data_IF_712396533718
#
_entry.id   IF_712396533718
#
_cell.length_a   1.000
_cell.length_b   1.000
_cell.length_c   1.000
_cell.angle_alpha   90.00
_cell.angle_beta   90.00
_cell.angle_gamma   90.00
#
_symmetry.space_group_name_H-M   'P 1'
#
loop_
_entity.id
_entity.type
_entity.pdbx_description
1 polymer ?
#
# COMPACT_ATOMS: atom_id res chain seq x y z
N UNK A 1 -15.28 -2.14 25.17
CA UNK A 1 -14.87 -0.86 23.91
C UNK A 1 -13.53 -0.36 24.22
N UNK A 2 -12.52 -1.02 24.12
CA UNK A 2 -11.09 -0.71 24.10
C UNK A 2 -10.89 0.56 23.40
N UNK A 3 -9.69 1.35 24.17
CA UNK A 3 -9.02 2.99 23.00
C UNK A 3 -9.26 2.21 21.65
N UNK A 4 -8.48 1.41 21.56
CA UNK A 4 -7.83 1.36 19.85
C UNK A 4 -8.81 0.48 19.09
N UNK A 5 -10.40 -0.27 19.86
CA UNK A 5 -11.40 0.07 18.75
C UNK A 5 -12.42 1.26 18.70
N UNK A 6 -12.29 2.08 19.17
CA UNK A 6 -12.52 3.58 18.99
C UNK A 6 -11.67 4.16 18.01
N UNK A 7 -10.54 3.72 18.26
CA UNK A 7 -9.25 4.55 17.14
C UNK A 7 -9.80 3.46 15.63
N UNK A 8 -10.07 2.49 15.55
CA UNK A 8 -10.29 2.06 14.29
C UNK A 8 -11.75 2.65 13.63
N UNK A 9 -12.58 3.19 14.49
CA UNK A 9 -14.15 3.40 14.48
C UNK A 9 -14.15 4.40 14.15
N UNK A 10 -13.55 5.30 14.68
CA UNK A 10 -12.80 6.64 13.81
C UNK A 10 -12.63 7.14 12.60
N UNK A 11 -11.90 5.73 12.18
CA UNK A 11 -11.14 5.58 10.83
C UNK A 11 -11.98 5.03 9.84
N UNK A 12 -13.23 4.62 10.16
CA UNK A 12 -14.16 4.02 9.51
C UNK A 12 -15.34 5.09 9.49
N UNK A 13 -15.43 6.17 9.96
CA UNK A 13 -15.96 6.98 10.23
C UNK A 13 -15.34 8.31 9.12
N UNK A 14 -13.80 8.03 9.02
CA UNK A 14 -13.57 8.81 7.80
C UNK A 14 -13.57 8.07 6.41
N UNK A 15 -13.94 7.41 6.57
CA UNK A 15 -14.50 6.31 4.94
C UNK A 15 -14.61 7.62 3.89
N UNK A 16 -16.04 8.05 4.09
CA UNK A 16 -16.41 9.33 2.95
C UNK A 16 -15.89 10.03 2.49
N UNK A 17 -14.44 10.28 3.74
CA UNK A 17 -13.62 11.17 2.94
C UNK A 17 -12.78 10.85 1.66
N UNK A 18 -12.74 9.42 2.08
CA UNK A 18 -11.50 8.99 0.85
C UNK A 18 -12.83 8.38 -0.65
N UNK A 19 -14.19 8.20 -0.33
CA UNK A 19 -15.04 7.97 -1.37
C UNK A 19 -14.72 9.40 -2.12
N UNK A 20 -14.93 10.92 -1.34
CA UNK A 20 -14.57 11.78 -2.19
C UNK A 20 -13.47 11.98 -2.50
N UNK A 21 -12.14 11.53 -2.45
CA UNK A 21 -11.33 11.07 -2.83
C UNK A 21 -11.13 10.19 -4.52
N UNK A 22 -11.91 8.99 -4.21
CA UNK A 22 -12.01 8.35 -5.20
C UNK A 22 -13.02 9.26 -6.42
N UNK A 23 -13.91 9.41 -6.19
CA UNK A 23 -14.90 10.27 -7.32
C UNK A 23 -14.13 11.54 -7.91
N UNK A 24 -13.20 12.44 -6.89
CA UNK A 24 -12.42 13.25 -7.74
C UNK A 24 -11.18 12.51 -8.65
N UNK A 25 -10.85 11.26 -8.56
CA UNK A 25 -9.81 10.62 -9.23
C UNK A 25 -10.58 10.13 -10.04
N UNK A 26 -11.58 9.62 -10.17
CA UNK A 26 -12.73 9.03 -11.27
C UNK A 26 -12.80 9.85 -12.14
N UNK A 27 -12.95 11.07 -11.76
CA UNK A 27 -13.27 12.43 -12.75
C UNK A 27 -12.35 12.78 -13.35
N UNK A 28 -10.87 12.94 -13.00
CA UNK A 28 -10.16 13.07 -13.47
C UNK A 28 -9.53 12.19 -14.36
N UNK A 29 -9.65 11.02 -14.13
CA UNK A 29 -9.55 9.48 -14.64
C UNK A 29 -10.20 9.77 -16.14
N UNK A 30 -11.24 9.87 -16.09
CA UNK A 30 -12.09 9.75 -17.38
C UNK A 30 -12.38 11.58 -18.30
N UNK A 31 -11.99 12.27 -17.37
CA UNK A 31 -11.59 13.59 -18.31
C UNK A 31 -10.57 13.61 -19.22
N UNK A 32 -9.56 12.67 -18.70
CA UNK A 32 -8.23 12.56 -19.39
C UNK A 32 -7.99 11.56 -20.03
N UNK A 33 -9.12 10.78 -19.73
CA UNK A 33 -8.60 9.63 -20.61
C UNK A 33 -9.48 9.81 -22.34
N UNK A 34 -11.01 11.15 -22.01
CA UNK A 34 -11.53 11.08 -22.75
C UNK A 34 -10.40 12.46 -24.00
N UNK A 35 -9.82 13.31 -23.48
CA UNK A 35 -9.18 14.40 -24.22
C UNK A 35 -7.76 13.39 -24.81
N UNK A 36 -7.38 12.24 -23.72
CA UNK A 36 -6.66 11.67 -24.49
C UNK A 36 -6.83 10.57 -26.01
N UNK A 37 -7.74 10.47 -25.54
CA UNK A 37 -8.69 9.64 -27.03
C UNK A 37 -9.08 11.10 -27.98
N UNK A 38 -9.60 11.96 -27.56
CA UNK A 38 -9.82 13.25 -28.47
C UNK A 38 -8.07 13.41 -29.34
N UNK A 39 -7.24 13.43 -29.01
CA UNK A 39 -5.99 13.81 -28.76
C UNK A 39 -5.30 12.64 -29.99
N UNK A 40 -5.41 11.40 -29.65
CA UNK A 40 -5.46 10.22 -30.70
C UNK A 40 -6.54 10.38 -32.19
N UNK A 41 -6.99 10.73 -31.93
CA UNK A 41 -8.70 10.93 -33.63
C UNK A 41 -7.82 12.50 -34.14
N UNK A 42 -7.41 13.53 -33.04
CA UNK A 42 -6.71 14.48 -33.58
C UNK A 42 -5.47 14.31 -34.28
N UNK A 43 -4.93 13.03 -34.34
CA UNK A 43 -3.24 13.04 -34.43
C UNK A 43 -2.30 13.74 -33.44
N UNK A 44 -2.87 14.46 -32.49
CA UNK A 44 -2.20 15.23 -31.55
C UNK A 44 -1.50 14.22 -30.80
N UNK A 45 -0.62 13.12 -30.64
CA UNK A 45 0.33 12.26 -30.30
C UNK A 45 0.86 12.34 -28.55
N UNK A 46 1.40 13.86 -28.87
CA UNK A 46 2.42 14.27 -27.71
C UNK A 46 1.67 14.34 -26.73
N UNK A 47 0.47 14.84 -26.94
CA UNK A 47 -0.87 15.38 -26.26
C UNK A 47 -1.57 13.80 -25.30
N UNK A 48 -1.74 13.12 -26.63
CA UNK A 48 -2.53 11.92 -25.84
C UNK A 48 -1.63 11.11 -25.04
N UNK A 49 0.23 10.75 -25.20
CA UNK A 49 0.98 10.50 -24.41
C UNK A 49 1.15 11.37 -22.63
N UNK A 50 0.71 12.54 -22.73
CA UNK A 50 0.40 12.66 -21.56
C UNK A 50 -1.43 12.31 -20.87
N UNK A 51 -2.19 12.41 -21.44
CA UNK A 51 -3.50 12.66 -21.16
C UNK A 51 -3.97 11.43 -21.10
N UNK A 52 -3.24 9.82 -21.47
CA UNK A 52 -3.67 8.20 -21.45
C UNK A 52 -3.19 8.42 -20.30
N UNK A 53 -1.68 8.26 -19.92
CA UNK A 53 -1.52 7.91 -18.68
C UNK A 53 -1.26 8.56 -17.92
N UNK A 54 -2.04 9.81 -17.74
CA UNK A 54 -2.41 10.42 -16.64
C UNK A 54 -3.79 9.84 -16.07
N UNK A 55 -4.75 9.78 -17.19
CA UNK A 55 -5.85 9.48 -16.85
C UNK A 55 -5.52 8.33 -16.38
N UNK A 56 -5.41 6.85 -17.18
CA UNK A 56 -5.01 5.82 -16.65
C UNK A 56 -4.53 5.63 -15.16
N UNK A 57 -3.25 5.95 -14.80
CA UNK A 57 -3.01 6.16 -13.30
C UNK A 57 -4.18 6.82 -12.64
N UNK A 58 -4.74 7.87 -12.53
CA UNK A 58 -5.97 8.32 -11.56
C UNK A 58 -6.97 7.07 -11.64
N UNK A 59 -7.31 6.59 -12.81
CA UNK A 59 -8.35 5.21 -13.08
C UNK A 59 -7.99 3.96 -11.80
N UNK A 60 -6.65 3.85 -12.11
CA UNK A 60 -5.86 2.99 -11.11
C UNK A 60 -5.88 3.61 -9.43
N UNK A 61 -5.50 4.15 -9.70
CA UNK A 61 -5.60 4.95 -7.89
C UNK A 61 -7.12 4.72 -7.54
N UNK A 62 -7.92 5.13 -8.39
CA UNK A 62 -9.24 4.86 -7.92
C UNK A 62 -10.01 3.85 -7.52
N UNK A 63 -9.31 2.77 -8.65
CA UNK A 63 -9.65 1.38 -8.00
C UNK A 63 -9.28 0.66 -6.82
N UNK A 64 -7.84 1.51 -6.68
CA UNK A 64 -7.06 0.75 -5.54
C UNK A 64 -7.50 1.52 -3.95
N UNK A 65 -8.21 2.72 -4.29
CA UNK A 65 -8.53 3.27 -3.16
C UNK A 65 -9.51 2.85 -2.79
N UNK A 66 -10.04 2.43 -3.42
CA UNK A 66 -12.04 1.75 -3.52
C UNK A 66 -11.69 0.11 -2.87
N UNK A 67 -10.57 -0.34 -3.23
CA UNK A 67 -10.42 -1.79 -2.96
C UNK A 67 -9.85 -1.45 -1.20
N UNK A 68 -9.27 -0.42 -0.86
CA UNK A 68 -8.86 0.26 0.63
C UNK A 68 -10.50 0.11 1.63
N UNK A 69 -10.84 1.26 0.67
CA UNK A 69 -12.41 0.99 1.27
C UNK A 69 -13.34 -0.13 1.55
N UNK A 70 -13.21 -0.59 0.52
CA UNK A 70 -13.89 -2.37 0.73
C UNK A 70 -13.29 -3.82 2.13
N UNK A 71 -11.88 -3.68 1.78
CA UNK A 71 -10.89 -3.57 2.43
C UNK A 71 -11.03 -3.27 4.20
N UNK A 72 -11.04 -2.55 4.66
CA UNK A 72 -11.44 -1.38 5.67
C UNK A 72 -12.84 -1.92 6.02
N UNK A 73 -14.03 -2.01 5.58
CA UNK A 73 -15.36 -3.01 5.96
C UNK A 73 -15.58 -3.90 5.77
N UNK A 74 -14.80 -5.08 5.15
CA UNK A 74 -14.58 -6.58 5.20
C UNK A 74 -14.51 -6.76 6.81
N UNK A 75 -15.88 -7.39 7.31
CA UNK A 75 -15.35 -8.44 8.53
C UNK A 75 -15.74 -9.40 7.93
N UNK A 76 -14.72 -10.42 7.29
CA UNK A 76 -14.67 -11.45 6.99
C UNK A 76 -14.37 -12.09 5.20
N UNK A 77 -13.91 -13.96 5.36
CA UNK A 77 -13.70 -14.03 3.78
C UNK A 77 -12.53 -13.09 2.99
N UNK A 78 -10.96 -13.93 3.64
CA UNK A 78 -9.74 -13.54 2.77
C UNK A 78 -10.04 -13.59 1.58
N UNK A 79 -9.26 -12.84 0.56
CA UNK A 79 -9.20 -12.77 -1.00
C UNK A 79 -7.62 -13.17 -0.94
N UNK A 80 -7.24 -14.50 -0.70
CA UNK A 80 -5.56 -14.89 -1.36
C UNK A 80 -4.97 -14.72 -0.67
N UNK A 81 -4.18 -16.00 0.63
CA UNK A 81 -3.98 -16.54 1.10
C UNK A 81 -3.07 -17.72 0.23
N UNK A 82 -1.49 -17.11 -0.19
CA UNK A 82 -0.39 -18.12 -0.88
C UNK A 82 0.48 -19.08 -0.09
N UNK A 83 0.38 -20.08 0.55
CA UNK A 83 0.90 -21.02 1.09
C UNK A 83 2.48 -20.89 0.41
N UNK A 84 3.30 -20.52 1.68
CA UNK A 84 4.82 -20.09 1.03
C UNK A 84 5.05 -21.54 1.46
N UNK A 85 4.69 -22.94 0.61
CA UNK A 85 5.34 -23.93 1.11
C UNK A 85 5.54 -24.49 1.71
N UNK A 86 6.75 -25.66 2.60
CA UNK A 86 6.79 -26.12 3.31
C UNK A 86 7.30 -25.19 5.05
N UNK A 87 6.68 -23.52 4.89
CA UNK A 87 7.95 -22.50 6.04
C UNK A 87 6.71 -21.89 6.75
N UNK A 88 5.68 -21.86 6.19
CA UNK A 88 4.56 -20.77 6.84
C UNK A 88 3.49 -20.22 6.16
N UNK A 89 2.73 -19.31 6.86
CA UNK A 89 1.52 -18.75 5.93
C UNK A 89 1.69 -16.94 5.62
N UNK A 90 2.28 -17.18 4.22
CA UNK A 90 2.23 -15.50 4.36
C UNK A 90 1.20 -14.48 3.51
N UNK A 91 0.86 -13.75 3.83
CA UNK A 91 -0.28 -12.92 3.81
C UNK A 91 0.23 -11.18 3.06
N UNK A 92 -0.01 -11.41 2.15
CA UNK A 92 0.88 -10.62 1.01
C UNK A 92 -0.49 -9.80 0.29
N UNK A 93 0.20 -8.63 -0.20
CA UNK A 93 -1.23 -7.73 -1.27
C UNK A 93 -0.96 -9.02 -2.60
N UNK A 94 -2.06 -8.21 -3.06
CA UNK A 94 -2.84 -8.96 -4.32
C UNK A 94 -1.60 -8.48 -5.86
N UNK A 95 -1.03 -9.79 -6.21
CA UNK A 95 -0.56 -9.03 -7.51
C UNK A 95 -1.21 -8.36 -8.12
N UNK A 96 -2.30 -7.99 -8.26
CA UNK A 96 -2.87 -7.19 -8.69
C UNK A 96 -2.63 -5.48 -8.88
N UNK A 97 -2.64 -5.85 -7.18
CA UNK A 97 -2.71 -4.74 -6.63
C UNK A 97 -1.53 -3.77 -6.42
N UNK A 98 -0.63 -5.11 -6.35
CA UNK A 98 1.54 -4.87 -6.68
C UNK A 98 1.57 -4.06 -7.84
N UNK A 99 0.92 -4.95 -8.84
CA UNK A 99 0.95 -4.41 -10.51
C UNK A 99 0.65 -2.89 -10.74
N UNK A 100 -0.55 -2.68 -9.93
CA UNK A 100 -1.73 -1.11 -10.45
C UNK A 100 -0.52 -0.52 -9.89
N UNK A 101 0.08 -0.67 -8.46
CA UNK A 101 0.62 0.32 -7.71
C UNK A 101 2.01 0.60 -8.84
N UNK A 102 2.80 -0.55 -9.54
CA UNK A 102 3.65 0.09 -10.00
C UNK A 102 3.09 0.85 -11.40
N UNK A 103 2.48 0.57 -12.17
CA UNK A 103 1.64 1.17 -13.19
C UNK A 103 1.73 2.66 -12.80
N UNK A 104 1.04 2.45 -11.54
CA UNK A 104 0.51 4.19 -11.48
C UNK A 104 2.08 4.58 -10.88
N UNK A 105 3.20 4.42 -11.19
CA UNK A 105 4.45 5.47 -10.77
C UNK A 105 4.86 5.34 -12.12
N UNK A 106 4.90 4.23 -12.84
CA UNK A 106 5.18 4.48 -14.57
C UNK A 106 4.41 5.11 -15.38
N UNK A 107 3.62 5.03 -14.86
CA UNK A 107 1.66 6.53 -15.76
C UNK A 107 2.16 8.00 -14.78
N UNK A 108 2.34 8.02 -13.99
CA UNK A 108 3.02 8.98 -13.38
C UNK A 108 4.18 9.92 -13.86
N UNK A 109 5.66 8.85 -14.13
CA UNK A 109 6.49 8.91 -14.60
C UNK A 109 6.48 9.52 -16.12
N UNK A 110 6.06 9.06 -16.68
CA UNK A 110 5.43 9.09 -18.20
C UNK A 110 4.75 10.80 -18.37
N UNK A 111 3.47 10.71 -17.98
CA UNK A 111 2.39 12.25 -18.01
C UNK A 111 3.34 12.72 -17.23
N UNK A 112 4.08 12.87 -16.17
CA UNK A 112 4.44 14.30 -15.57
C UNK A 112 6.21 14.87 -16.55
N UNK A 113 6.25 13.61 -16.88
CA UNK A 113 7.98 14.37 -17.80
C UNK A 113 7.72 14.81 -19.13
N UNK A 114 6.69 14.12 -19.62
CA UNK A 114 5.88 14.20 -21.25
C UNK A 114 5.12 16.00 -20.85
N UNK A 115 4.25 16.21 -19.81
CA UNK A 115 3.87 17.41 -19.33
C UNK A 115 5.17 18.39 -19.43
N UNK A 116 5.90 18.58 -18.43
CA UNK A 116 7.30 19.41 -18.03
C UNK A 116 7.68 19.62 -19.02
N UNK A 117 8.49 18.80 -19.74
CA UNK A 117 9.10 18.55 -21.22
C UNK A 117 8.88 19.43 -22.18
N UNK A 118 7.70 19.01 -22.69
CA UNK A 118 6.68 19.00 -23.53
C UNK A 118 6.29 20.90 -23.21
N UNK A 119 5.72 21.41 -22.36
CA UNK A 119 5.57 22.75 -21.68
C UNK A 119 6.86 23.11 -21.88
N UNK A 120 7.73 23.04 -21.05
CA UNK A 120 9.53 24.00 -21.68
C UNK A 120 10.01 23.88 -22.77
N UNK A 121 9.59 23.27 -23.75
CA UNK A 121 9.89 22.82 -25.29
C UNK A 121 8.54 23.75 -26.02
N UNK A 122 8.02 24.31 -25.60
CA UNK A 122 6.66 24.89 -26.67
C UNK A 122 6.05 23.73 -27.37
N UNK A 123 6.58 22.48 -26.34
CA UNK A 123 5.84 21.43 -28.14
C UNK A 123 4.33 20.49 -27.58
N UNK A 124 3.84 21.11 -26.55
CA UNK A 124 2.81 21.39 -25.89
C UNK A 124 1.90 22.61 -25.08
N UNK A 125 0.91 22.77 -25.46
CA UNK A 125 0.56 24.06 -25.26
C UNK A 125 -1.15 23.58 -24.70
N UNK A 126 -1.17 23.97 -22.99
CA UNK A 126 -2.64 23.86 -22.62
C UNK A 126 -3.55 25.38 -21.78
N UNK A 127 -4.47 25.48 -22.13
CA UNK A 127 -4.82 26.90 -21.60
C UNK A 127 -5.03 26.68 -19.93
N UNK A 128 -3.53 27.32 -19.89
CA UNK A 128 -3.06 27.76 -18.59
C UNK A 128 -3.40 29.41 -18.22
N UNK A 129 -3.06 29.96 -17.04
CA UNK A 129 -2.94 30.95 -16.96
C UNK A 129 -1.36 31.29 -16.45
N UNK A 130 -1.21 32.52 -16.39
CA UNK A 130 0.71 32.41 -16.76
C UNK A 130 1.12 32.61 -15.57
N UNK A 131 0.55 32.24 -14.42
CA UNK A 131 1.06 31.91 -12.99
C UNK A 131 0.84 30.42 -12.85
N UNK A 132 -0.17 29.50 -13.57
CA UNK A 132 -0.41 27.82 -13.98
C UNK A 132 1.02 27.59 -14.81
N UNK A 133 1.40 28.38 -15.71
CA UNK A 133 2.37 28.08 -16.82
C UNK A 133 3.80 27.99 -16.04
N UNK A 134 3.78 29.18 -15.01
CA UNK A 134 5.35 29.18 -14.19
C UNK A 134 5.67 28.46 -13.43
N UNK A 135 4.52 27.48 -12.51
CA UNK A 135 4.48 26.72 -11.86
C UNK A 135 4.52 25.36 -11.59
N UNK A 136 3.49 24.81 -13.23
CA UNK A 136 3.05 23.65 -13.11
C UNK A 136 4.02 22.68 -14.16
N UNK A 137 4.85 22.82 -14.59
CA UNK A 137 6.05 21.84 -15.35
C UNK A 137 6.90 21.68 -14.45
N UNK A 138 7.11 22.60 -13.21
CA UNK A 138 7.90 22.15 -12.22
C UNK A 138 7.66 21.48 -11.09
N UNK A 139 6.27 21.38 -10.80
CA UNK A 139 5.34 20.33 -10.22
C UNK A 139 5.61 18.95 -10.76
N UNK A 140 5.24 19.14 -12.06
CA UNK A 140 4.98 18.01 -12.67
C UNK A 140 6.79 17.50 -13.00
N UNK A 141 7.67 18.37 -13.15
CA UNK A 141 9.21 17.73 -13.05
C UNK A 141 9.65 17.08 -11.43
N UNK A 142 9.18 17.82 -10.41
CA UNK A 142 9.18 17.27 -9.11
C UNK A 142 8.55 15.36 -8.80
N UNK A 143 7.75 15.58 -9.67
CA UNK A 143 6.44 14.04 -9.73
C UNK A 143 7.51 13.14 -10.56
N UNK A 144 7.60 13.38 -11.68
CA UNK A 144 8.70 12.64 -12.87
C UNK A 144 9.70 11.71 -11.56
N UNK A 145 10.49 12.96 -10.89
CA UNK A 145 11.75 12.69 -10.54
C UNK A 145 11.43 11.98 -8.98
N UNK A 146 10.09 12.14 -8.52
CA UNK A 146 9.85 11.40 -7.23
C UNK A 146 9.21 9.87 -7.44
N UNK A 147 8.11 9.79 -8.96
CA UNK A 147 8.16 8.47 -9.66
C UNK A 147 8.88 7.44 -9.75
N UNK A 148 9.84 8.27 -10.50
CA UNK A 148 11.62 7.37 -11.12
C UNK A 148 12.12 7.55 -9.67
N UNK A 149 12.40 8.09 -8.42
CA UNK A 149 13.48 7.52 -7.32
C UNK A 149 12.52 6.65 -6.59
N UNK A 150 11.12 6.21 -6.94
CA UNK A 150 10.45 5.35 -6.19
C UNK A 150 10.59 3.98 -6.77
N UNK A 151 10.49 3.84 -8.03
CA UNK A 151 10.94 2.46 -8.94
C UNK A 151 12.11 2.35 -8.97
N UNK A 152 13.12 3.47 -8.82
CA UNK A 152 14.66 3.03 -8.80
C UNK A 152 14.74 2.25 -7.06
N UNK A 153 14.51 2.70 -6.33
CA UNK A 153 14.16 2.20 -5.18
C UNK A 153 13.89 0.88 -4.87
N UNK A 154 12.20 1.01 -5.50
CA UNK A 154 11.76 -0.57 -5.60
C UNK A 154 12.64 -1.67 -6.13
N UNK A 155 12.92 -1.31 -7.63
CA UNK A 155 13.98 -2.37 -8.58
C UNK A 155 15.37 -2.56 -7.92
N UNK A 156 16.01 -2.09 -7.17
CA UNK A 156 17.10 -2.14 -5.92
C UNK A 156 16.55 -2.62 -4.98
N UNK A 157 15.53 -2.86 -4.88
CA UNK A 157 15.14 -4.00 -3.29
C UNK A 157 14.99 -3.15 -2.30
N UNK A 158 15.32 -1.91 -2.64
CA UNK A 158 15.68 -0.92 -1.15
C UNK A 158 13.96 -0.40 -0.41
N UNK A 159 12.93 -0.64 -1.27
CA UNK A 159 11.51 -0.93 -1.04
C UNK A 159 10.96 -1.74 -1.11
N UNK A 160 10.27 -2.34 -0.27
CA UNK A 160 9.71 -4.01 -0.50
C UNK A 160 8.42 -3.87 -0.24
N UNK A 161 7.05 -4.45 -0.39
CA UNK A 161 5.77 -4.35 -0.26
C UNK A 161 5.30 -4.78 1.46
N UNK A 162 4.53 -4.59 1.73
CA UNK A 162 3.90 -5.47 3.11
C UNK A 162 3.61 -6.50 3.19
N UNK A 163 4.24 -7.22 3.61
CA UNK A 163 4.11 -8.86 3.90
C UNK A 163 3.78 -9.16 5.61
N UNK A 164 3.46 -9.87 5.82
CA UNK A 164 2.86 -10.67 7.32
C UNK A 164 3.29 -12.08 6.57
N UNK A 165 4.67 -12.75 7.52
CA UNK A 165 5.08 -13.95 7.40
C UNK A 165 4.85 -14.78 8.95
N UNK A 166 3.96 -15.67 9.05
CA UNK A 166 3.88 -16.31 10.43
C UNK A 166 3.90 -18.10 10.32
N UNK A 167 5.01 -18.60 10.44
CA UNK A 167 6.01 -19.88 10.42
C UNK A 167 4.92 -20.06 11.90
N UNK A 168 5.69 -21.66 12.35
CA UNK A 168 5.47 -22.20 13.33
C UNK A 168 6.00 -21.68 14.76
N UNK A 169 7.09 -21.00 14.36
CA UNK A 169 7.76 -20.59 15.37
C UNK A 169 8.30 -18.77 15.27
N UNK A 170 8.36 -18.40 14.84
CA UNK A 170 8.13 -16.68 14.34
C UNK A 170 7.43 -16.11 13.52
N UNK A 171 6.79 -14.94 13.60
CA UNK A 171 5.77 -13.61 13.51
C UNK A 171 7.04 -12.78 12.55
N UNK A 172 7.07 -12.65 11.22
CA UNK A 172 7.94 -11.55 10.52
C UNK A 172 6.95 -10.70 10.40
N UNK A 173 6.89 -9.33 10.75
CA UNK A 173 6.04 -8.02 10.25
C UNK A 173 7.12 -7.21 8.93
N UNK A 174 6.49 -7.42 7.79
CA UNK A 174 7.32 -6.33 6.64
C UNK A 174 7.07 -5.84 6.39
N UNK A 175 7.40 -4.39 6.68
CA UNK A 175 6.92 -2.96 5.73
C UNK A 175 7.36 -2.81 4.48
N UNK A 176 7.39 -1.23 3.73
CA UNK A 176 8.23 -1.08 2.78
C UNK A 176 9.70 -0.82 3.13
N UNK A 177 9.83 -0.73 3.91
CA UNK A 177 11.53 0.06 4.33
C UNK A 177 12.20 -1.29 5.50
N UNK A 178 11.19 -1.98 5.80
CA UNK A 178 12.21 -2.59 7.35
C UNK A 178 11.14 -3.86 7.08
N UNK A 179 12.09 -5.25 7.77
CA UNK A 179 11.35 -6.36 8.25
C UNK A 179 11.80 -6.20 9.49
N UNK A 180 10.79 -6.90 10.66
CA UNK A 180 11.25 -7.41 11.91
C UNK A 180 10.69 -8.23 12.37
N UNK A 181 11.37 -9.64 13.06
CA UNK A 181 11.38 -11.31 12.74
C UNK A 181 11.13 -11.05 14.49
N UNK A 182 10.40 -11.86 14.85
CA UNK A 182 10.23 -12.35 16.42
C UNK A 182 9.80 -13.65 16.81
N UNK A 183 10.21 -14.36 17.87
CA UNK A 183 9.84 -15.51 17.85
C UNK A 183 8.13 -15.38 18.84
N UNK A 184 7.63 -16.82 18.62
CA UNK A 184 5.70 -16.53 19.27
C UNK A 184 5.98 -16.06 20.49
N UNK A 185 7.11 -16.67 21.21
CA UNK A 185 6.87 -17.15 22.35
C UNK A 185 7.62 -15.63 23.58
N UNK A 186 8.22 -14.85 22.20
CA UNK A 186 8.46 -13.13 22.29
C UNK A 186 7.42 -12.64 22.68
N UNK A 187 6.73 -12.48 22.24
CA UNK A 187 5.24 -11.62 22.39
C UNK A 187 4.18 -12.19 23.00
N UNK A 188 4.03 -10.62 23.80
CA UNK A 188 3.62 -10.60 25.08
C UNK A 188 1.92 -10.40 24.85
N UNK A 189 1.98 -9.42 23.55
CA UNK A 189 0.52 -8.80 23.48
C UNK A 189 0.30 -8.71 21.72
N UNK A 190 -0.52 -8.47 21.51
CA UNK A 190 -1.06 -8.58 20.02
C UNK A 190 -2.53 -7.94 19.85
N UNK A 191 -2.77 -6.17 19.63
CA UNK A 191 -3.55 -5.18 20.14
C UNK A 191 -3.77 -4.26 18.98
N UNK A 192 -4.80 -3.96 18.62
CA UNK A 192 -5.44 -2.74 17.24
C UNK A 192 -5.04 -1.75 18.06
N UNK A 193 -4.38 -0.76 17.00
CA UNK A 193 -3.98 0.36 17.24
C UNK A 193 -4.11 1.13 15.68
N UNK A 194 -3.31 2.31 15.89
CA UNK A 194 -3.34 3.30 14.95
C UNK A 194 -2.60 3.75 14.57
N UNK A 195 -1.93 3.90 13.14
CA UNK A 195 -1.01 4.26 12.52
C UNK A 195 -1.17 5.56 11.48
N UNK A 196 -0.96 6.88 12.00
CA UNK A 196 -1.82 7.85 11.07
C UNK A 196 -2.86 7.59 10.90
N UNK A 197 -2.99 7.51 9.49
CA UNK A 197 -4.05 7.09 8.84
C UNK A 197 -4.83 6.12 8.45
N UNK A 198 -3.95 5.28 9.09
CA UNK A 198 -4.10 3.75 8.98
C UNK A 198 -4.40 2.79 9.74
N UNK A 199 -5.81 1.63 9.61
CA UNK A 199 -5.86 0.50 10.58
C UNK A 199 -4.13 -0.17 11.11
N UNK A 200 -3.75 -0.29 11.94
CA UNK A 200 -2.91 -1.24 12.51
C UNK A 200 -3.06 -2.24 13.42
N UNK A 201 -1.83 -3.06 13.72
CA UNK A 201 -2.29 -4.00 14.46
C UNK A 201 -0.55 -3.74 15.49
N UNK A 202 -0.51 -3.56 16.67
CA UNK A 202 0.56 -3.47 17.69
C UNK A 202 1.16 -5.03 18.18
N UNK A 203 2.30 -5.02 17.03
CA UNK A 203 3.21 -6.76 18.37
C UNK A 203 4.07 -6.53 19.54
N UNK A 204 3.57 -7.02 20.99
CA UNK A 204 4.22 -5.81 21.88
C UNK A 204 5.39 -7.17 21.93
N UNK A 205 6.57 -6.91 21.72
CA UNK A 205 7.31 -7.79 22.48
C UNK A 205 7.76 -8.07 24.25
N UNK A 206 7.74 -8.88 24.61
CA UNK A 206 8.29 -9.06 26.01
C UNK A 206 9.43 -8.53 26.57
N UNK A 207 9.79 -7.87 27.37
CA UNK A 207 10.89 -6.93 27.73
C UNK A 207 12.28 -7.99 27.78
N UNK A 208 13.11 -7.48 27.12
CA UNK A 208 14.56 -8.29 26.73
C UNK A 208 14.29 -9.16 25.40
N UNK A 209 12.64 -9.38 25.22
CA UNK A 209 12.95 -9.99 23.47
C UNK A 209 14.01 -9.25 22.51
N UNK A 210 14.31 -10.68 22.00
CA UNK A 210 15.61 -10.23 20.29
C UNK A 210 14.09 -10.51 19.40
N UNK A 211 14.06 -8.89 18.90
CA UNK A 211 13.43 -8.40 18.02
C UNK A 211 14.87 -8.71 16.65
N UNK A 212 14.89 -9.41 15.30
CA UNK A 212 15.61 -9.61 14.43
C UNK A 212 15.04 -8.46 13.53
N UNK A 213 15.59 -7.36 13.14
CA UNK A 213 15.43 -5.97 12.58
C UNK A 213 16.52 -6.07 11.38
N UNK A 214 15.73 -6.73 9.98
CA UNK A 214 16.37 -6.00 8.30
C UNK A 214 16.21 -4.95 7.88
N UNK A 215 16.80 -3.90 7.78
CA UNK A 215 16.67 -2.41 7.18
C UNK A 215 16.67 -2.37 5.48
N UNK A 216 15.69 -2.32 5.03
CA UNK A 216 15.94 -2.17 3.25
C UNK A 216 16.50 -0.95 2.80
N UNK A 217 15.94 0.33 4.08
CA UNK A 217 16.17 1.91 3.63
C UNK A 217 17.19 2.31 4.62
N UNK A 218 17.94 2.54 4.59
CA UNK A 218 18.60 3.74 5.79
C UNK A 218 18.80 5.03 5.40
N UNK A 219 17.66 6.07 5.37
CA UNK A 219 17.75 7.27 4.95
C UNK A 219 16.82 7.85 6.55
N UNK A 220 17.11 8.89 6.25
CA UNK A 220 16.88 10.12 7.11
C UNK A 220 15.37 9.71 7.35
N UNK A 221 14.48 8.99 6.86
CA UNK A 221 13.10 8.73 7.24
C UNK A 221 12.81 7.32 7.32
N UNK A 222 13.95 6.38 8.01
CA UNK A 222 13.84 5.56 8.27
C UNK A 222 13.34 4.99 9.52
N UNK A 223 12.32 3.87 9.57
CA UNK A 223 12.30 3.54 10.96
C UNK A 223 13.36 3.24 11.83
N UNK A 224 13.45 3.69 13.37
CA UNK A 224 14.07 3.24 14.28
C UNK A 224 14.02 1.64 14.82
N UNK A 225 14.76 0.40 14.77
CA UNK A 225 14.79 -0.91 15.25
C UNK A 225 14.15 -1.45 16.66
N UNK A 226 14.28 0.30 17.29
CA UNK A 226 13.83 0.21 18.86
C UNK A 226 12.25 -0.01 18.87
N UNK A 227 11.40 0.49 17.59
CA UNK A 227 9.93 1.16 18.07
C UNK A 227 9.16 -0.44 18.10
N UNK A 228 8.09 0.05 19.11
CA UNK A 228 7.67 -1.94 18.20
C UNK A 228 7.02 -1.91 17.24
N UNK A 229 6.63 -3.21 16.90
CA UNK A 229 6.29 -3.75 15.94
C UNK A 229 4.89 -3.56 15.59
N UNK A 230 4.83 -2.35 14.35
CA UNK A 230 3.44 -2.11 14.24
C UNK A 230 3.07 -2.60 12.45
N UNK A 231 2.24 -3.35 12.09
CA UNK A 231 1.69 -3.46 11.09
C UNK A 231 0.21 -2.87 10.81
N UNK A 232 0.59 -2.14 9.56
CA UNK A 232 -0.47 -1.55 8.83
C UNK A 232 -1.53 -2.75 8.21
N UNK A 233 -2.65 -2.83 8.39
CA UNK A 233 -3.64 -3.70 8.09
C UNK A 233 -4.70 -3.65 6.74
N UNK A 234 -5.19 -2.22 6.99
CA UNK A 234 -5.72 -1.53 6.02
C UNK A 234 -5.73 -1.98 4.89
N UNK A 235 -4.28 -2.44 4.15
CA UNK A 235 -3.79 -2.85 3.03
C UNK A 235 -4.23 -4.07 2.53
N UNK A 236 -4.43 -5.23 3.66
CA UNK A 236 -4.56 -6.40 3.22
C UNK A 236 -5.71 -6.85 2.99
N UNK A 237 -6.11 -7.49 2.17
CA UNK A 237 -7.69 -7.81 1.58
C UNK A 237 -8.26 -8.75 2.54
N UNK A 238 -7.93 -9.39 3.63
CA UNK A 238 -7.81 -10.18 4.93
C UNK A 238 -8.67 -9.18 5.57
N UNK A 239 -8.61 -8.07 5.77
CA UNK A 239 -9.15 -7.07 6.52
C UNK A 239 -8.87 -7.03 7.62
N UNK A 240 -8.88 -5.71 8.05
CA UNK A 240 -8.13 -5.40 9.77
C UNK A 240 -8.17 -6.28 11.21
N UNK A 241 -9.77 -6.92 11.14
CA UNK A 241 -10.60 -7.50 12.26
C UNK A 241 -10.26 -9.15 12.19
N UNK A 242 -10.29 -9.70 10.73
CA UNK A 242 -9.84 -11.14 10.55
C UNK A 242 -8.19 -11.43 10.45
N UNK A 243 -7.51 -10.19 10.38
CA UNK A 243 -5.95 -10.31 10.51
C UNK A 243 -5.60 -9.87 12.17
N UNK A 244 -6.19 -9.66 12.48
CA UNK A 244 -6.10 -8.92 14.28
C UNK A 244 -6.34 -10.38 14.92
N UNK A 245 -7.74 -11.32 14.60
CA UNK A 245 -7.95 -12.20 15.17
C UNK A 245 -7.62 -13.44 14.76
N UNK A 246 -6.73 -13.49 13.68
CA UNK A 246 -6.05 -14.66 13.11
C UNK A 246 -4.55 -14.42 14.24
N UNK A 247 -3.85 -13.51 14.24
CA UNK A 247 -2.64 -13.36 15.33
C UNK A 247 -2.66 -13.71 16.25
N UNK A 248 -4.17 -13.26 16.86
CA UNK A 248 -4.47 -13.30 18.18
C UNK A 248 -4.65 -15.01 18.68
N UNK A 249 -5.26 -16.03 17.64
CA UNK A 249 -5.95 -17.29 17.83
C UNK A 249 -4.46 -18.32 18.55
N UNK A 250 -3.04 -17.48 17.44
CA UNK A 250 -1.69 -17.91 16.91
C UNK A 250 -0.96 -18.13 18.45
N UNK A 251 -1.56 -16.69 19.25
CA UNK A 251 -1.07 -16.13 20.40
C UNK A 251 -1.22 -17.00 21.50
N UNK A 252 -2.17 -17.02 21.63
CA UNK A 252 -3.03 -17.56 22.43
C UNK A 252 -2.78 -19.50 22.57
N UNK A 253 -3.09 -19.90 21.58
CA UNK A 253 -2.99 -21.27 21.17
C UNK A 253 -1.40 -22.03 20.97
N UNK A 254 -0.64 -22.23 21.46
CA UNK A 254 0.70 -22.31 20.95
C UNK A 254 0.78 -24.14 20.20
N UNK A 255 -0.30 -24.91 20.74
CA UNK A 255 -0.17 -25.70 19.81
C UNK A 255 -0.90 -26.12 18.59
N UNK A 256 -1.31 -24.45 18.53
CA UNK A 256 -2.01 -24.84 17.08
C UNK A 256 -1.12 -24.33 15.70
N UNK A 257 0.27 -23.87 16.28
CA UNK A 257 1.35 -22.96 15.40
C UNK A 257 1.89 -23.95 14.56
N UNK A 258 1.69 -25.25 14.71
CA UNK A 258 1.67 -26.45 13.78
C UNK A 258 1.17 -26.63 12.95
N UNK A 259 -0.18 -26.18 12.63
CA UNK A 259 -1.08 -25.48 11.53
C UNK A 259 -0.18 -24.29 10.14
N UNK A 260 0.28 -23.38 10.91
CA UNK A 260 0.99 -22.68 10.47
C UNK A 260 1.58 -23.01 9.16
N UNK A 261 2.64 -24.47 9.66
CA UNK A 261 3.45 -25.13 8.41
C UNK A 261 3.37 -25.83 7.89
N UNK A 262 1.79 -26.15 7.65
CA UNK A 262 1.04 -27.59 6.90
C UNK A 262 -0.04 -26.75 6.19
N UNK A 263 -0.37 -25.60 5.93
CA UNK A 263 -1.14 -24.75 5.31
C UNK A 263 -2.56 -24.77 5.92
N UNK A 264 -3.18 -25.27 6.74
CA UNK A 264 -4.21 -25.75 7.62
C UNK A 264 -4.62 -24.45 8.10
N UNK A 265 -3.65 -23.51 8.56
CA UNK A 265 -4.05 -22.01 9.01
C UNK A 265 -4.35 -20.93 8.41
N UNK A 266 -4.42 -21.56 6.92
CA UNK A 266 -4.65 -20.66 5.86
C UNK A 266 -5.97 -20.97 5.27
N UNK A 267 -6.39 -22.45 5.91
CA UNK A 267 -7.59 -22.72 5.81
C UNK A 267 -8.64 -22.13 6.71
N UNK A 268 -7.89 -22.05 7.71
CA UNK A 268 -8.90 -21.79 9.07
C UNK A 268 -9.27 -19.78 8.64
N UNK A 269 -8.30 -19.06 8.12
CA UNK A 269 -8.77 -17.51 7.87
C UNK A 269 -9.59 -18.10 6.91
N UNK A 270 -9.78 -18.96 6.18
CA UNK A 270 -10.80 -18.72 5.05
C UNK A 270 -12.47 -19.15 5.68
N UNK A 271 -12.73 -19.83 6.86
CA UNK A 271 -13.70 -19.96 7.51
C UNK A 271 -14.58 -18.73 8.20
#
# INVERSE_FOLDING_TARGET
>A
MTAADEGWEGLRRKTPLIGIATLFLLFFGLFWGFHGIAALVDTRYLAAAFYLPAGSGCLILAVSTLAIVVWRRRSGLPTRIDPIGPGGVSIMLPVTYRAGYLAVFVLTLVSSAVFAFGVWTDRLTFPMTGGQFALFPYVAAALALYAAGALLFRVSGRLRFPEILCTPTTLAVQTSRVRDEIAWDDIVSVEPTVSGNSMAILVEPRDGAKVAVEVFYRGPLASSPEDPIVCNVDLFPTGPEALLDFLRYYLDRPESRAELGNGRAAERLRQ
#
